data_IF_379405504549
#
_entry.id   IF_379405504549
#
_cell.length_a   1.000
_cell.length_b   1.000
_cell.length_c   1.000
_cell.angle_alpha   90.00
_cell.angle_beta   90.00
_cell.angle_gamma   90.00
#
_symmetry.space_group_name_H-M   'P 1'
#
loop_
_entity.id
_entity.type
_entity.pdbx_description
1 polymer ?
#
# COMPACT_ATOMS: atom_id res chain seq x y z
N UNK A 1 4.93 -41.38 -14.63
CA UNK A 1 3.94 -40.48 -13.43
C UNK A 1 5.16 -39.38 -12.22
N UNK A 2 5.61 -38.18 -12.65
CA UNK A 2 6.46 -37.75 -11.90
C UNK A 2 5.34 -37.05 -11.33
N UNK A 3 4.66 -37.20 -10.00
CA UNK A 3 4.27 -36.25 -9.14
C UNK A 3 5.30 -35.25 -8.78
N UNK A 4 5.40 -34.56 -9.06
CA UNK A 4 6.30 -33.15 -8.43
C UNK A 4 5.89 -32.70 -7.72
N UNK A 5 6.40 -32.46 -6.21
CA UNK A 5 5.40 -32.40 -5.43
C UNK A 5 5.47 -30.42 -5.44
N UNK A 6 4.18 -29.81 -6.29
CA UNK A 6 4.58 -28.62 -6.40
C UNK A 6 4.71 -27.84 -5.10
N UNK A 7 5.67 -27.57 -5.21
CA UNK A 7 6.00 -26.70 -3.78
C UNK A 7 5.47 -25.73 -3.58
N UNK A 8 3.97 -25.54 -2.94
CA UNK A 8 3.53 -24.80 -2.51
C UNK A 8 4.40 -23.15 -2.09
N UNK A 9 4.61 -22.31 -3.15
CA UNK A 9 5.65 -21.34 -2.57
C UNK A 9 5.03 -20.10 -1.32
N UNK A 10 5.08 -19.95 -0.45
CA UNK A 10 4.84 -19.29 0.57
C UNK A 10 4.83 -17.94 -0.15
N UNK A 11 2.84 -17.33 0.05
CA UNK A 11 2.86 -16.03 -0.59
C UNK A 11 3.45 -14.70 0.68
N UNK A 12 3.92 -15.03 2.19
CA UNK A 12 4.51 -14.26 3.04
C UNK A 12 5.16 -13.14 2.22
N UNK A 13 5.98 -13.74 1.90
CA UNK A 13 7.27 -12.52 1.69
C UNK A 13 6.18 -11.35 0.38
N UNK A 14 5.76 -11.52 -0.73
CA UNK A 14 4.85 -10.95 -1.59
C UNK A 14 3.55 -9.85 -0.26
N UNK A 15 3.04 -10.48 0.11
CA UNK A 15 2.00 -9.97 1.19
C UNK A 15 2.21 -8.74 2.17
N UNK A 16 3.87 -9.59 2.79
CA UNK A 16 4.38 -8.23 3.72
C UNK A 16 4.94 -7.02 2.62
N UNK A 17 5.58 -7.41 1.41
CA UNK A 17 5.99 -6.58 0.58
C UNK A 17 4.88 -5.60 -0.03
N UNK A 18 3.54 -6.23 -0.20
CA UNK A 18 2.68 -5.62 -0.52
C UNK A 18 2.25 -4.61 0.16
N UNK A 19 2.14 -4.87 1.37
CA UNK A 19 1.36 -4.27 2.67
C UNK A 19 2.77 -3.26 3.21
N UNK A 20 4.01 -3.26 3.08
CA UNK A 20 5.46 -2.58 3.36
C UNK A 20 5.10 -0.85 2.34
N UNK A 21 4.78 -1.32 1.12
CA UNK A 21 4.58 -0.33 -0.08
C UNK A 21 3.63 0.39 0.36
N UNK A 22 2.17 0.14 1.01
CA UNK A 22 1.21 1.02 1.65
C UNK A 22 1.72 1.94 2.77
N UNK A 23 2.94 1.61 3.41
CA UNK A 23 3.50 1.92 4.90
C UNK A 23 3.97 2.64 4.38
N UNK A 24 4.69 2.96 3.57
CA UNK A 24 5.91 3.86 3.19
C UNK A 24 5.78 5.20 3.73
N UNK A 25 7.07 5.58 4.19
CA UNK A 25 7.06 7.00 4.90
C UNK A 25 7.81 8.00 4.48
N UNK A 26 7.72 8.65 3.84
CA UNK A 26 7.82 10.01 2.61
C UNK A 26 9.29 10.81 3.51
N UNK A 27 10.25 10.31 3.13
CA UNK A 27 11.44 10.87 3.57
C UNK A 27 12.64 11.25 2.44
N UNK A 28 12.95 12.73 2.30
CA UNK A 28 13.79 13.23 1.51
C UNK A 28 14.97 12.95 1.90
N UNK A 29 15.70 12.60 1.06
CA UNK A 29 16.92 12.20 1.54
C UNK A 29 18.03 13.13 0.94
N UNK A 30 18.60 13.47 2.21
CA UNK A 30 19.87 14.47 1.90
C UNK A 30 20.46 15.93 2.55
N UNK A 31 21.46 16.33 2.98
CA UNK A 31 22.43 17.48 2.91
C UNK A 31 22.45 18.62 2.39
N UNK A 32 21.53 18.49 1.03
CA UNK A 32 21.04 19.70 0.12
C UNK A 32 19.59 19.39 0.57
N UNK A 33 19.14 21.57 0.98
CA UNK A 33 18.13 22.07 0.57
C UNK A 33 17.08 21.01 0.18
N UNK A 34 16.26 20.73 1.16
CA UNK A 34 14.98 19.99 0.96
C UNK A 34 14.40 20.48 -0.47
N UNK A 35 13.91 20.16 -1.65
CA UNK A 35 13.29 20.98 -2.72
C UNK A 35 11.58 21.62 -2.35
N UNK A 36 12.07 23.12 -2.78
CA UNK A 36 10.85 23.77 -2.62
C UNK A 36 9.66 23.12 -2.53
N UNK A 37 9.61 22.07 -3.25
CA UNK A 37 8.11 21.15 -2.79
C UNK A 37 8.61 19.94 -3.17
N UNK A 38 7.59 18.95 -2.86
CA UNK A 38 7.76 17.15 -2.47
C UNK A 38 7.62 16.98 -4.13
N UNK A 39 8.55 15.72 -4.28
CA UNK A 39 8.32 15.10 -5.36
C UNK A 39 6.89 14.09 -5.27
N UNK A 40 5.86 14.34 -5.25
CA UNK A 40 4.55 14.03 -5.42
C UNK A 40 4.00 12.72 -6.09
N UNK A 41 4.51 12.46 -7.13
CA UNK A 41 4.44 11.40 -8.40
C UNK A 41 5.56 10.43 -7.51
N UNK A 42 6.21 10.57 -7.67
CA UNK A 42 7.75 9.59 -7.17
C UNK A 42 7.15 8.56 -6.06
N UNK A 43 6.54 9.76 -4.78
CA UNK A 43 6.28 8.80 -3.68
C UNK A 43 4.50 8.57 -3.84
N UNK A 44 4.06 8.85 -4.59
CA UNK A 44 2.49 7.90 -4.82
C UNK A 44 2.77 6.76 -5.29
N UNK A 45 3.68 6.70 -6.96
CA UNK A 45 3.29 5.91 -7.75
C UNK A 45 4.62 4.58 -7.31
N UNK A 46 4.64 4.77 -5.69
CA UNK A 46 5.42 3.46 -5.02
C UNK A 46 4.51 2.62 -4.38
N UNK A 47 3.25 3.32 -4.08
CA UNK A 47 1.92 2.34 -3.36
C UNK A 47 1.12 1.31 -4.28
N UNK A 48 1.17 0.48 -3.70
CA UNK A 48 0.90 -0.78 -4.25
C UNK A 48 1.52 -1.16 -5.48
N UNK A 49 2.99 -0.99 -6.10
CA UNK A 49 3.41 -0.88 -7.27
C UNK A 49 3.23 -2.66 -7.75
N UNK A 50 2.72 -3.28 -7.02
CA UNK A 50 2.50 -5.23 -7.48
C UNK A 50 1.56 -4.81 -8.51
N UNK A 51 0.21 -3.68 -8.01
CA UNK A 51 -0.99 -3.82 -8.51
C UNK A 51 -1.15 -3.94 -10.02
N UNK A 52 -1.84 -4.58 -10.69
CA UNK A 52 -1.51 -4.55 -12.71
C UNK A 52 -2.65 -2.75 -12.86
N UNK A 53 -2.06 -2.16 -14.06
CA UNK A 53 -2.79 -0.86 -14.17
C UNK A 53 -4.26 -0.90 -14.36
N UNK A 54 -4.95 -1.92 -14.44
CA UNK A 54 -6.14 -2.50 -15.27
C UNK A 54 -6.71 -3.42 -13.66
N UNK A 55 -6.44 -3.48 -12.94
CA UNK A 55 -7.02 -4.43 -11.92
C UNK A 55 -7.95 -4.15 -11.21
N UNK A 56 -9.30 -4.70 -10.46
CA UNK A 56 -10.44 -4.44 -10.30
C UNK A 56 -10.18 -3.90 -8.72
N UNK A 57 -10.25 -2.78 -8.32
CA UNK A 57 -10.02 -2.18 -6.78
C UNK A 57 -11.83 -1.79 -6.34
N UNK A 58 -11.45 -2.28 -4.54
CA UNK A 58 -13.13 -1.94 -4.12
C UNK A 58 -12.19 -1.54 -2.80
N UNK A 59 -12.77 -0.84 -2.04
CA UNK A 59 -12.44 -0.44 -0.78
C UNK A 59 -13.25 -0.07 -0.01
N UNK A 60 -13.76 -0.99 1.19
CA UNK A 60 -14.84 -0.41 2.23
C UNK A 60 -16.26 -0.67 1.53
N UNK A 61 -16.43 -1.45 0.39
CA UNK A 61 -17.53 -1.54 -0.39
C UNK A 61 -17.79 -0.59 -1.75
N UNK A 62 -16.57 0.08 -1.64
CA UNK A 62 -16.64 1.09 -2.93
C UNK A 62 -16.06 1.12 -3.77
N UNK A 63 -15.95 0.66 -5.39
CA UNK A 63 -15.52 0.25 -6.29
C UNK A 63 -14.95 1.38 -6.64
N UNK A 64 -13.36 1.23 -7.26
CA UNK A 64 -12.56 2.25 -7.65
C UNK A 64 -13.08 2.65 -9.47
N UNK A 65 -13.44 3.06 -9.94
CA UNK A 65 -14.03 3.39 -11.22
C UNK A 65 -12.73 4.02 -12.02
N UNK A 66 -12.29 3.64 -13.18
CA UNK A 66 -11.28 4.24 -13.61
C UNK A 66 -11.44 5.13 -14.75
N UNK A 67 -11.11 6.47 -14.70
CA UNK A 67 -11.24 7.48 -15.65
C UNK A 67 -10.61 7.41 -16.33
N UNK A 68 -10.91 6.48 -17.87
CA UNK A 68 -10.60 6.51 -18.88
C UNK A 68 -10.56 7.87 -19.74
N UNK A 69 -9.96 8.27 -20.55
CA UNK A 69 -8.26 8.09 -20.33
C UNK A 69 -7.30 8.00 -19.66
N UNK A 70 -7.51 9.32 -18.53
CA UNK A 70 -6.47 9.67 -18.10
C UNK A 70 -5.91 9.04 -17.30
N UNK A 71 -7.05 7.90 -16.34
CA UNK A 71 -6.74 7.24 -15.02
C UNK A 71 -7.02 5.62 -15.04
N UNK A 72 -5.77 5.03 -14.81
CA UNK A 72 -6.20 3.55 -14.77
C UNK A 72 -6.57 3.60 -13.07
N UNK A 73 -7.12 2.01 -13.16
CA UNK A 73 -7.57 1.69 -11.46
C UNK A 73 -6.43 1.70 -10.94
N UNK A 74 -5.23 1.75 -11.32
CA UNK A 74 -3.82 1.78 -9.85
C UNK A 74 -3.28 2.89 -9.54
N UNK A 75 -3.69 4.10 -10.45
CA UNK A 75 -3.31 5.33 -10.52
C UNK A 75 -4.24 6.21 -9.76
N UNK A 76 -5.88 5.74 -9.96
CA UNK A 76 -6.89 6.13 -9.08
C UNK A 76 -6.78 5.56 -7.76
N UNK A 77 -6.38 4.26 -7.21
CA UNK A 77 -5.98 3.87 -5.97
C UNK A 77 -5.22 4.45 -5.40
N UNK A 78 -4.01 5.19 -5.53
CA UNK A 78 -2.69 5.10 -5.64
C UNK A 78 -3.16 7.31 -5.52
N UNK A 79 -3.47 8.01 -5.83
CA UNK A 79 -4.36 9.44 -5.37
C UNK A 79 -5.23 9.00 -4.13
N UNK A 80 -5.92 8.10 -4.41
CA UNK A 80 -6.73 8.17 -3.13
C UNK A 80 -5.66 7.79 -1.63
N UNK A 81 -5.19 6.99 -2.00
CA UNK A 81 -4.24 6.10 -0.93
C UNK A 81 -3.16 7.44 -0.39
N UNK A 82 -2.36 8.16 -1.29
CA UNK A 82 -1.91 9.03 -0.47
C UNK A 82 -2.42 10.45 0.46
N UNK A 83 -4.18 10.52 -0.01
CA UNK A 83 -5.02 11.03 0.65
C UNK A 83 -5.23 10.77 2.06
N UNK A 84 -4.49 9.86 2.75
CA UNK A 84 -4.94 8.69 3.45
C UNK A 84 -3.74 9.07 4.61
N UNK A 85 -4.03 9.37 6.14
CA UNK A 85 -2.89 9.66 6.89
C UNK A 85 -2.19 8.42 6.77
N UNK A 86 -0.29 8.65 7.30
CA UNK A 86 0.52 7.37 6.83
C UNK A 86 -0.24 6.10 7.99
N UNK A 87 -0.16 5.04 7.17
CA UNK A 87 -0.46 3.80 7.76
C UNK A 87 0.65 2.90 8.68
N UNK A 88 0.32 1.76 8.95
CA UNK A 88 0.77 0.91 10.00
C UNK A 88 0.19 -0.68 9.69
N UNK A 89 0.63 -1.51 8.64
CA UNK A 89 -0.06 -2.28 8.89
C UNK A 89 0.74 -3.87 9.56
N UNK A 90 -0.19 -4.62 10.43
CA UNK A 90 0.25 -5.33 10.47
C UNK A 90 -0.71 -7.04 10.26
N UNK A 91 -0.09 -7.92 9.70
CA UNK A 91 -0.46 -9.05 9.18
C UNK A 91 -0.47 -10.06 10.32
N UNK A 92 -1.80 -10.44 10.45
CA UNK A 92 -2.01 -11.16 11.62
C UNK A 92 -2.54 -13.12 11.17
N UNK A 93 -3.24 -12.71 9.64
CA UNK A 93 -2.94 -14.53 9.54
C UNK A 93 -3.05 -14.50 7.60
N UNK A 94 -3.22 -15.32 6.96
CA UNK A 94 -3.30 -15.32 5.37
C UNK A 94 -3.58 -16.43 5.13
N UNK A 95 -4.42 -16.67 4.23
CA UNK A 95 -4.60 -18.28 3.60
C UNK A 95 -4.83 -17.91 1.99
N UNK A 96 -4.02 -18.97 1.04
CA UNK A 96 -3.85 -19.06 -0.19
C UNK A 96 -4.16 -20.55 -0.72
N UNK A 97 -5.35 -20.16 -2.03
CA UNK A 97 -5.42 -21.13 -2.42
C UNK A 97 -5.31 -20.97 -4.06
N UNK A 98 -4.33 -22.17 -4.89
CA UNK A 98 -4.27 -21.93 -6.33
C UNK A 98 -5.49 -22.53 -6.71
N UNK A 99 -6.31 -21.71 -8.01
CA UNK A 99 -7.66 -22.15 -8.97
C UNK A 99 -6.49 -22.73 -9.67
N UNK A 100 -7.35 -24.21 -9.83
CA UNK A 100 -6.45 -24.96 -10.87
C UNK A 100 -6.93 -24.23 -12.13
N UNK A 101 -6.03 -24.67 -13.44
CA UNK A 101 -6.77 -24.09 -14.83
C UNK A 101 -6.37 -22.98 -15.05
N UNK A 102 -6.30 -21.79 -14.09
CA UNK A 102 -6.34 -20.47 -13.96
C UNK A 102 -4.92 -20.12 -14.41
N UNK A 103 -4.03 -20.31 -13.38
CA UNK A 103 -2.84 -19.86 -12.88
C UNK A 103 -2.62 -18.98 -11.90
N UNK A 104 -3.99 -18.64 -11.37
CA UNK A 104 -3.97 -17.61 -10.17
C UNK A 104 -4.47 -18.48 -8.74
N UNK A 105 -4.10 -17.85 -7.81
CA UNK A 105 -3.87 -17.66 -6.25
C UNK A 105 -5.50 -16.54 -5.71
N UNK A 106 -6.16 -17.30 -5.19
CA UNK A 106 -6.84 -16.19 -4.81
C UNK A 106 -6.48 -16.16 -3.48
N UNK A 107 -6.29 -15.25 -2.79
CA UNK A 107 -5.44 -15.37 -1.08
C UNK A 107 -6.10 -14.26 0.03
N UNK A 108 -6.50 -14.77 0.43
CA UNK A 108 -6.93 -13.87 1.76
C UNK A 108 -6.02 -13.42 3.37
N UNK A 109 -6.46 -11.99 3.07
CA UNK A 109 -5.50 -11.93 4.62
C UNK A 109 -6.12 -11.29 5.43
N UNK A 110 -6.02 -11.03 6.36
CA UNK A 110 -6.41 -10.50 7.72
C UNK A 110 -5.23 -9.81 8.54
N UNK A 111 -5.68 -8.55 8.98
CA UNK A 111 -4.74 -8.23 10.19
C UNK A 111 -5.20 -6.98 10.98
N UNK A 112 -4.52 -6.01 11.05
CA UNK A 112 -4.07 -4.86 11.39
C UNK A 112 -3.63 -3.77 11.20
N UNK A 113 -4.24 -2.53 11.49
CA UNK A 113 -4.24 -1.47 10.56
C UNK A 113 -4.37 -0.07 11.51
N UNK A 114 -3.14 0.58 11.85
CA UNK A 114 -3.31 1.95 12.35
C UNK A 114 -3.10 3.33 11.98
N UNK A 115 -3.29 4.18 11.90
CA UNK A 115 -3.39 5.38 11.39
C UNK A 115 -2.31 6.85 12.17
N UNK A 116 -1.72 7.61 11.36
CA UNK A 116 -0.96 8.70 12.14
C UNK A 116 -2.42 10.07 12.32
N UNK A 117 -2.40 9.96 13.61
CA UNK A 117 -2.99 11.16 14.42
C UNK A 117 -2.38 12.64 15.00
N UNK A 118 -0.74 12.39 14.18
CA UNK A 118 0.23 13.58 14.56
C UNK A 118 -0.44 14.95 13.65
N UNK A 119 -1.56 14.99 12.74
CA UNK A 119 -2.14 16.09 11.90
C UNK A 119 -1.22 16.06 10.71
N UNK A 120 -0.35 15.80 10.65
CA UNK A 120 0.54 15.78 9.38
C UNK A 120 -0.12 14.65 8.13
N UNK A 121 0.13 15.14 6.92
CA UNK A 121 -0.18 14.52 5.74
C UNK A 121 0.61 13.37 5.21
N UNK A 122 0.90 12.92 4.30
CA UNK A 122 2.26 11.60 4.04
C UNK A 122 3.17 12.21 3.57
N UNK A 123 3.16 13.69 3.38
CA UNK A 123 3.88 14.50 3.19
C UNK A 123 4.90 15.18 3.84
N UNK A 124 4.68 15.09 4.98
CA UNK A 124 4.73 16.04 6.46
C UNK A 124 4.25 17.15 6.92
N UNK A 125 3.36 18.06 5.88
CA UNK A 125 2.87 18.78 5.79
C UNK A 125 1.13 18.62 6.53
N UNK A 126 1.04 20.11 7.49
CA UNK A 126 -0.23 20.30 8.41
C UNK A 126 -1.02 21.26 7.24
N UNK A 127 -2.73 21.15 7.17
CA UNK A 127 -3.32 21.99 7.27
C UNK A 127 -3.51 22.96 7.64
N UNK A 128 -2.78 23.18 8.74
CA UNK A 128 -2.27 24.57 9.41
C UNK A 128 -2.09 25.73 8.79
N UNK A 129 -2.78 27.08 8.83
CA UNK A 129 -2.55 28.21 8.21
C UNK A 129 -1.41 28.60 9.03
N UNK A 130 -1.35 28.67 10.04
CA UNK A 130 -0.53 28.88 11.44
C UNK A 130 0.46 27.94 11.80
N UNK A 131 1.39 27.68 11.44
CA UNK A 131 2.53 26.93 11.58
C UNK A 131 4.10 27.75 12.27
N UNK A 132 3.76 26.50 13.37
CA UNK A 132 4.82 27.12 14.48
C UNK A 132 6.07 27.29 14.20
N UNK A 133 7.14 28.02 13.88
CA UNK A 133 8.51 27.82 13.04
C UNK A 133 9.70 27.22 13.67
N UNK A 134 9.20 25.97 14.45
CA UNK A 134 10.11 25.29 15.22
C UNK A 134 9.65 23.49 15.41
N UNK A 135 8.74 23.35 14.50
CA UNK A 135 8.56 21.92 14.29
C UNK A 135 9.83 21.00 13.94
N UNK A 136 9.86 20.16 14.55
CA UNK A 136 10.96 18.68 14.17
C UNK A 136 11.18 18.52 13.13
N UNK A 137 12.80 18.51 12.75
CA UNK A 137 12.97 18.82 11.39
C UNK A 137 12.42 16.69 10.56
N UNK A 138 12.28 15.97 11.56
CA UNK A 138 11.86 14.97 11.61
C UNK A 138 10.27 14.56 12.18
N UNK A 139 9.36 14.66 11.96
CA UNK A 139 8.35 14.53 12.77
C UNK A 139 7.64 12.89 12.69
N UNK A 140 8.43 12.55 14.07
CA UNK A 140 7.94 10.77 14.34
C UNK A 140 6.10 10.77 13.91
N UNK A 141 5.66 9.80 13.74
CA UNK A 141 4.02 9.18 13.80
C UNK A 141 3.66 8.99 14.92
N UNK A 142 2.71 9.48 15.37
CA UNK A 142 1.98 9.88 16.63
C UNK A 142 0.71 8.38 16.02
N UNK A 143 0.80 7.59 16.42
CA UNK A 143 -0.60 5.91 16.07
C UNK A 143 -1.85 6.16 17.12
N UNK A 144 -2.45 6.16 16.25
CA UNK A 144 -3.71 6.32 16.99
C UNK A 144 -4.06 4.58 17.23
N UNK A 145 -5.49 4.35 17.71
CA UNK A 145 -6.10 2.71 17.93
C UNK A 145 -5.77 1.54 16.39
N UNK A 146 -5.80 0.72 16.91
CA UNK A 146 -5.70 -0.69 15.52
C UNK A 146 -7.47 -0.74 15.12
N UNK A 147 -7.07 -0.78 14.16
CA UNK A 147 -8.72 -0.91 13.09
C UNK A 147 -8.22 -2.47 12.64
N UNK A 148 -9.13 -3.13 12.50
CA UNK A 148 -9.14 -4.57 11.85
C UNK A 148 -9.29 -4.43 10.29
N UNK A 149 -8.79 -5.45 9.39
CA UNK A 149 -8.66 -5.11 8.22
C UNK A 149 -8.51 -6.57 7.22
N UNK A 150 -9.82 -6.95 6.21
CA UNK A 150 -9.78 -7.84 5.81
C UNK A 150 -9.47 -7.36 4.37
N UNK A 151 -8.75 -8.01 3.63
CA UNK A 151 -8.09 -8.08 1.98
C UNK A 151 -8.01 -9.30 1.16
N UNK A 152 -9.18 -9.48 0.25
CA UNK A 152 -9.19 -10.35 -0.44
C UNK A 152 -8.51 -9.99 -2.15
N UNK A 153 -7.46 -11.20 -2.55
CA UNK A 153 -6.80 -10.42 -3.67
C UNK A 153 -6.98 -11.94 -4.67
N UNK A 154 -6.80 -11.60 -6.11
CA UNK A 154 -6.31 -12.44 -7.09
C UNK A 154 -5.11 -12.13 -8.13
N UNK A 155 -3.93 -13.23 -7.47
CA UNK A 155 -2.56 -13.12 -7.80
C UNK A 155 -1.95 -14.09 -8.66
N UNK A 156 -1.46 -13.65 -9.38
CA UNK A 156 -0.30 -14.54 -10.60
C UNK A 156 -0.18 -15.41 -10.34
N UNK A 157 0.41 -16.58 -10.85
CA UNK A 157 1.12 -17.64 -9.72
C UNK A 157 2.61 -17.01 -10.03
N UNK A 158 3.10 -16.86 -11.33
CA UNK A 158 4.35 -16.24 -11.36
C UNK A 158 5.16 -15.53 -10.34
N UNK A 159 4.16 -14.87 -9.56
CA UNK A 159 4.60 -13.71 -8.44
C UNK A 159 5.28 -14.45 -6.94
N UNK A 160 5.24 -15.69 -6.94
CA UNK A 160 5.31 -16.55 -6.16
C UNK A 160 6.66 -17.66 -6.75
N UNK A 161 7.23 -17.67 -7.67
CA UNK A 161 7.90 -18.50 -8.34
C UNK A 161 9.61 -17.44 -8.03
N UNK A 162 9.96 -16.30 -7.88
CA UNK A 162 10.70 -15.26 -7.60
C UNK A 162 10.93 -15.58 -6.31
#
# INVERSE_FOLDING_TARGET
>A
MNLAANSQQDPKPFLKSLLASFDLSYFPSGPSAQPQFPNVEAYATQFGKQLKPACAIIFDGHPLIPQAPANDARLEFQKKWLGCPLTSHQMSSYDAHLIPGTGLYSVTVNGKVRFDEGGKSRLGESADLVQTPNGPAKPRPIWGSWYGFNMNMVIDEAVFQL
#
